data_IF_015696413040
#
_entry.id   IF_015696413040
#
_cell.length_a   1.000
_cell.length_b   1.000
_cell.length_c   1.000
_cell.angle_alpha   90.00
_cell.angle_beta   90.00
_cell.angle_gamma   90.00
#
_symmetry.space_group_name_H-M   'P 1'
#
loop_
_entity.id
_entity.type
_entity.pdbx_description
1 polymer ?
#
# COMPACT_ATOMS: atom_id res chain seq x y z
N UNK A 1 21.12 6.43 13.87
CA UNK A 1 20.20 6.46 13.69
C UNK A 1 19.97 7.29 11.80
N UNK A 2 19.45 6.58 11.11
CA UNK A 2 19.95 7.28 9.93
C UNK A 2 18.49 7.89 9.85
N UNK A 3 18.38 9.35 9.67
CA UNK A 3 16.75 9.82 9.40
C UNK A 3 15.95 9.39 8.41
N UNK A 4 14.91 8.82 8.77
CA UNK A 4 13.93 8.38 7.87
C UNK A 4 13.60 9.45 6.25
N UNK A 5 14.05 9.19 5.12
CA UNK A 5 14.27 10.14 4.11
C UNK A 5 12.27 10.07 4.12
N UNK A 6 11.61 11.20 4.49
CA UNK A 6 10.14 11.25 4.12
C UNK A 6 9.83 11.10 2.48
N UNK A 7 9.31 10.33 2.88
CA UNK A 7 8.03 10.83 1.03
C UNK A 7 6.41 10.83 1.80
N UNK A 8 5.78 10.67 0.50
CA UNK A 8 4.58 10.89 0.50
C UNK A 8 3.54 9.66 0.84
N UNK A 9 4.07 8.38 0.87
CA UNK A 9 3.72 7.51 1.58
C UNK A 9 3.56 7.38 2.78
N UNK A 10 4.78 8.07 3.86
CA UNK A 10 4.37 8.18 5.13
C UNK A 10 3.45 8.93 5.77
N UNK A 11 2.70 9.78 4.79
CA UNK A 11 1.47 10.20 5.68
C UNK A 11 0.55 9.60 5.29
N UNK A 12 0.16 8.50 5.02
CA UNK A 12 -0.33 7.44 5.34
C UNK A 12 -0.42 6.45 6.50
N UNK A 13 0.93 5.94 7.02
CA UNK A 13 0.87 4.96 8.20
C UNK A 13 0.34 5.23 8.83
N UNK A 14 0.06 6.43 9.15
CA UNK A 14 -0.62 6.76 10.65
C UNK A 14 -2.39 6.29 10.65
N UNK A 15 -2.54 6.08 9.15
CA UNK A 15 -3.77 5.70 9.04
C UNK A 15 -4.10 3.91 9.00
N UNK A 16 -2.85 3.58 8.39
CA UNK A 16 -2.85 2.32 8.10
C UNK A 16 -2.58 1.91 9.55
N UNK A 17 -2.06 1.94 10.62
CA UNK A 17 -1.59 1.67 11.65
C UNK A 17 -2.82 2.03 13.08
N UNK A 18 -3.73 2.78 12.40
CA UNK A 18 -4.72 2.60 13.47
C UNK A 18 -5.92 1.81 12.76
N UNK A 19 -5.77 1.35 11.44
CA UNK A 19 -6.44 -0.04 10.80
C UNK A 19 -6.02 -1.28 11.51
N UNK A 20 -4.94 -1.27 11.37
CA UNK A 20 -4.24 -2.49 12.01
C UNK A 20 -4.15 -2.98 13.94
N UNK A 21 -4.83 -2.30 14.20
CA UNK A 21 -4.77 -2.20 16.03
C UNK A 21 -5.06 -4.04 15.96
N UNK A 22 -4.33 -4.60 17.23
CA UNK A 22 -4.72 -6.22 17.03
C UNK A 22 -4.85 -6.88 16.30
N UNK A 23 -4.08 -6.29 15.40
CA UNK A 23 -4.36 -7.68 14.06
C UNK A 23 -2.73 -8.51 14.20
N UNK A 24 -3.15 -9.38 13.55
CA UNK A 24 -1.95 -10.82 14.25
C UNK A 24 -1.35 -11.03 13.45
N UNK A 25 -1.53 -11.69 11.95
CA UNK A 25 -0.48 -11.53 10.83
C UNK A 25 -0.64 -10.89 9.15
N UNK A 26 0.25 -10.13 9.03
CA UNK A 26 -0.33 -8.69 8.31
C UNK A 26 1.02 -9.20 7.11
N UNK A 27 -0.33 -8.72 5.83
CA UNK A 27 1.28 -9.21 4.46
C UNK A 27 0.47 -7.62 3.65
N UNK A 28 2.10 -7.02 3.43
CA UNK A 28 2.48 -5.85 2.99
C UNK A 28 3.03 -6.30 1.48
N UNK A 29 2.61 -6.08 0.36
CA UNK A 29 2.32 -6.15 -1.03
C UNK A 29 3.10 -5.32 -1.68
N UNK A 30 4.32 -5.53 -1.68
CA UNK A 30 5.17 -4.17 -3.35
C UNK A 30 5.85 -3.74 -1.82
N UNK A 31 6.28 -4.45 -1.37
CA UNK A 31 6.85 -3.71 0.29
C UNK A 31 8.50 -3.25 0.48
N UNK A 32 9.00 -3.38 -0.97
CA UNK A 32 10.05 -2.12 -1.26
C UNK A 32 11.32 -2.66 0.02
N UNK A 33 11.81 -1.70 0.30
CA UNK A 33 12.85 -1.85 1.69
C UNK A 33 12.62 -1.81 2.81
N UNK A 34 11.11 -2.47 3.01
CA UNK A 34 9.97 -2.62 4.16
C UNK A 34 10.05 -1.65 5.42
N UNK A 35 10.41 -0.12 4.74
CA UNK A 35 10.22 1.04 6.13
C UNK A 35 9.07 0.80 6.41
N UNK A 36 7.61 0.21 6.09
CA UNK A 36 6.25 0.05 6.57
C UNK A 36 6.22 -1.33 7.14
N UNK A 37 7.15 -1.89 6.69
CA UNK A 37 7.09 -3.50 7.52
C UNK A 37 7.44 -3.15 8.97
N UNK A 38 8.34 -2.45 8.93
CA UNK A 38 9.07 -2.37 9.93
C UNK A 38 8.58 -1.42 11.08
N UNK A 39 7.37 -0.24 10.72
CA UNK A 39 6.66 0.18 10.86
C UNK A 39 5.66 -0.18 12.13
N UNK A 40 5.16 -1.39 10.67
CA UNK A 40 3.70 -2.10 11.72
C UNK A 40 4.05 -3.37 12.49
N UNK A 41 5.33 -3.62 12.48
CA UNK A 41 5.85 -4.48 13.37
C UNK A 41 5.85 -4.87 14.44
N UNK A 42 5.43 -5.53 15.64
CA UNK A 42 5.34 -5.72 16.80
C UNK A 42 5.26 -6.66 17.49
N UNK A 43 6.00 -7.11 18.38
CA UNK A 43 5.83 -8.33 19.40
C UNK A 43 4.69 -9.10 19.50
N UNK A 44 3.35 -8.92 19.03
CA UNK A 44 2.53 -9.44 18.97
C UNK A 44 1.84 -9.91 17.65
N UNK A 45 2.48 -9.41 16.80
CA UNK A 45 1.95 -9.88 15.11
C UNK A 45 3.22 -10.55 14.41
N UNK A 46 3.00 -11.05 13.52
CA UNK A 46 3.70 -11.43 12.25
C UNK A 46 3.45 -10.52 11.35
N UNK A 47 4.53 -10.32 10.33
CA UNK A 47 4.37 -9.46 9.28
C UNK A 47 5.29 -9.99 7.76
N UNK A 48 4.67 -10.01 6.70
CA UNK A 48 5.07 -10.89 5.70
C UNK A 48 5.48 -9.29 4.80
N UNK A 49 6.76 -9.06 4.22
CA UNK A 49 6.59 -8.33 3.08
C UNK A 49 7.00 -9.29 1.60
N UNK A 50 6.14 -8.74 0.48
CA UNK A 50 6.58 -9.52 -0.61
C UNK A 50 6.62 -8.26 -1.29
N UNK A 51 8.18 -8.87 -2.51
CA UNK A 51 8.27 -7.45 -3.67
C UNK A 51 9.04 -8.57 -4.74
N UNK A 52 8.87 -7.75 -5.64
CA UNK A 52 10.09 -8.35 -7.25
C UNK A 52 11.47 -8.02 -7.24
N UNK A 53 11.56 -6.70 -6.82
CA UNK A 53 13.19 -5.78 -6.58
C UNK A 53 13.61 -6.14 -5.29
N UNK A 54 14.35 -7.06 -6.00
CA UNK A 54 15.96 -7.79 -4.87
C UNK A 54 16.19 -6.56 -4.65
N UNK A 55 16.79 -5.30 -4.87
CA UNK A 55 17.68 -4.78 -4.77
C UNK A 55 16.70 -3.79 -2.82
N UNK A 56 15.70 -3.36 -3.59
CA UNK A 56 15.06 -3.27 -2.40
C UNK A 56 14.75 -4.11 -1.60
N UNK A 57 14.56 -5.40 -1.00
CA UNK A 57 14.46 -6.39 -0.48
C UNK A 57 15.71 -6.31 0.26
N UNK A 58 16.82 -6.49 -0.34
CA UNK A 58 18.39 -6.71 0.42
C UNK A 58 18.56 -5.70 1.57
N UNK A 59 17.98 -4.38 1.14
CA UNK A 59 18.08 -3.78 2.12
C UNK A 59 16.89 -3.83 3.03
N UNK A 60 15.52 -4.41 2.77
CA UNK A 60 14.91 -4.35 3.79
C UNK A 60 15.73 -5.86 4.99
N UNK A 61 15.96 -6.76 4.07
CA UNK A 61 16.90 -8.13 5.04
C UNK A 61 17.70 -7.57 6.13
N UNK A 62 18.75 -6.09 5.23
CA UNK A 62 19.79 -5.99 6.24
C UNK A 62 19.79 -5.03 7.39
N UNK A 63 18.54 -4.87 7.49
CA UNK A 63 17.69 -3.91 8.34
C UNK A 63 16.79 -4.87 9.43
N UNK A 64 16.54 -6.26 8.92
CA UNK A 64 15.76 -7.01 9.86
C UNK A 64 16.69 -7.38 10.81
N UNK A 65 16.03 -7.29 12.02
CA UNK A 65 16.51 -7.96 13.56
C UNK A 65 15.32 -8.30 14.14
N UNK A 66 14.10 -8.34 13.50
CA UNK A 66 12.86 -8.97 13.92
C UNK A 66 12.44 -10.25 13.69
N UNK A 67 12.19 -11.35 14.48
CA UNK A 67 11.99 -13.02 13.89
C UNK A 67 10.44 -13.00 13.48
N UNK A 68 9.85 -11.68 13.47
CA UNK A 68 8.75 -11.73 13.23
C UNK A 68 8.23 -11.62 12.29
N UNK A 69 9.26 -11.13 11.46
CA UNK A 69 9.23 -10.44 9.93
C UNK A 69 9.71 -11.28 9.01
N UNK A 70 9.15 -11.21 7.80
CA UNK A 70 9.51 -12.23 6.48
C UNK A 70 9.62 -11.49 5.63
N UNK A 71 10.25 -11.32 4.82
CA UNK A 71 10.27 -10.76 3.32
C UNK A 71 10.24 -12.13 2.43
N UNK A 72 9.67 -11.67 1.26
CA UNK A 72 9.93 -12.92 0.18
C UNK A 72 10.13 -11.90 -1.34
N UNK A 73 10.79 -12.29 -1.78
CA UNK A 73 11.33 -12.11 -3.58
C UNK A 73 10.85 -12.63 -4.16
N UNK A 74 9.38 -12.36 -4.55
CA UNK A 74 8.45 -13.24 -5.69
C UNK A 74 7.17 -11.97 -6.45
N UNK A 75 6.98 -12.53 -7.54
CA UNK A 75 5.68 -11.67 -7.91
C UNK A 75 4.58 -11.93 -6.68
N UNK A 76 3.70 -11.19 -6.24
CA UNK A 76 2.41 -11.27 -5.88
C UNK A 76 1.54 -12.28 -6.28
N UNK A 77 0.70 -11.98 -7.39
CA UNK A 77 0.43 -13.05 -8.42
C UNK A 77 0.65 -14.20 -8.87
N UNK A 78 1.73 -14.81 -8.90
CA UNK A 78 2.34 -16.02 -8.75
C UNK A 78 2.69 -16.29 -7.76
N UNK A 79 2.86 -15.84 -6.22
CA UNK A 79 3.55 -16.84 -5.27
C UNK A 79 3.02 -17.65 -4.88
N UNK A 80 2.92 -18.73 -4.52
CA UNK A 80 1.73 -19.81 -3.95
C UNK A 80 1.81 -19.62 -2.41
N UNK A 81 1.31 -19.39 -2.05
CA UNK A 81 0.72 -18.63 0.05
C UNK A 81 0.63 -19.90 0.87
N UNK A 82 0.30 -21.00 -0.32
CA UNK A 82 -0.27 -22.22 0.45
C UNK A 82 -1.59 -22.31 1.43
N UNK A 83 -0.89 -22.72 2.99
CA UNK A 83 -2.31 -22.58 3.66
C UNK A 83 -2.95 -21.27 4.38
N UNK A 84 -1.29 -19.95 3.83
CA UNK A 84 -1.55 -18.90 4.83
C UNK A 84 -2.03 -18.13 4.95
N UNK A 85 -2.94 -17.58 5.83
CA UNK A 85 -3.87 -16.52 5.92
C UNK A 85 -3.42 -15.12 6.41
N UNK A 86 -4.02 -14.64 6.57
CA UNK A 86 -3.79 -13.45 6.47
C UNK A 86 -5.05 -12.50 7.09
N UNK A 87 -5.03 -11.48 8.74
CA UNK A 87 -5.84 -10.23 8.87
C UNK A 87 -5.87 -9.11 8.06
N UNK A 88 -4.93 -8.82 7.70
CA UNK A 88 -4.62 -7.61 6.48
C UNK A 88 -3.73 -7.73 5.65
N UNK A 89 -3.85 -7.31 4.49
CA UNK A 89 -3.68 -7.11 3.53
C UNK A 89 -3.61 -5.77 3.26
N UNK A 90 -2.25 -5.02 2.70
CA UNK A 90 -1.97 -3.59 2.55
C UNK A 90 -1.12 -3.39 1.28
N UNK A 91 -1.54 -2.82 0.50
CA UNK A 91 -1.11 -2.03 -1.05
C UNK A 91 -0.73 -0.69 -0.75
N UNK A 92 0.70 -0.03 -0.69
CA UNK A 92 1.02 1.07 -0.37
C UNK A 92 2.21 1.17 -1.94
N UNK A 93 0.79 2.14 -2.82
CA UNK A 93 1.71 2.74 -4.08
C UNK A 93 2.65 1.40 -4.89
N UNK A 94 1.68 0.19 -5.08
CA UNK A 94 2.04 -1.01 -5.45
C UNK A 94 1.39 -1.73 -6.30
N UNK A 95 -0.24 -1.29 -5.85
CA UNK A 95 -1.12 -2.66 -6.89
C UNK A 95 -0.87 -2.19 -8.41
N UNK A 96 -1.33 -0.63 -8.61
CA UNK A 96 -1.32 -0.56 -9.94
C UNK A 96 -0.22 -0.98 -10.80
N UNK A 97 0.93 -1.63 -10.39
CA UNK A 97 2.25 -2.23 -11.05
C UNK A 97 1.71 -3.46 -11.41
N UNK A 98 0.23 -4.27 -11.10
CA UNK A 98 -0.35 -5.36 -11.36
C UNK A 98 -1.56 -5.23 -11.68
N UNK A 99 -2.29 -6.18 -12.11
CA UNK A 99 -3.41 -6.33 -12.63
C UNK A 99 -4.09 -6.84 -11.57
N UNK A 100 -4.77 -5.34 -11.06
CA UNK A 100 -5.55 -4.94 -9.87
C UNK A 100 -6.75 -6.08 -9.78
N UNK A 101 -7.52 -6.37 -11.10
CA UNK A 101 -8.61 -7.42 -10.46
C UNK A 101 -8.47 -9.12 -9.98
N UNK A 102 -6.91 -9.10 -10.46
CA UNK A 102 -6.64 -10.20 -9.89
C UNK A 102 -5.96 -10.08 -9.09
N UNK A 103 -5.07 -9.26 -8.61
CA UNK A 103 -4.77 -8.76 -7.14
C UNK A 103 -5.55 -8.97 -5.97
N UNK A 104 -6.73 -8.68 -6.36
CA UNK A 104 -7.84 -8.08 -5.04
C UNK A 104 -8.64 -9.35 -4.89
N UNK A 105 -8.91 -10.64 -6.21
CA UNK A 105 -9.46 -11.66 -6.08
C UNK A 105 -8.07 -12.62 -5.07
N UNK A 106 -7.17 -12.12 -5.67
CA UNK A 106 -6.11 -13.07 -4.81
C UNK A 106 -6.53 -12.64 -3.52
N UNK A 107 -6.19 -10.85 -2.98
CA UNK A 107 -6.31 -11.01 -1.36
C UNK A 107 -7.47 -11.78 -0.73
N UNK A 108 -8.14 -11.15 -1.65
CA UNK A 108 -9.30 -12.17 -1.11
C UNK A 108 -8.98 -13.10 -0.06
N UNK A 109 -8.81 -14.34 -1.03
CA UNK A 109 -8.38 -15.88 -0.55
C UNK A 109 -7.75 -16.07 -0.25
N UNK A 110 -6.60 -14.99 0.49
CA UNK A 110 -5.73 -14.79 1.28
C UNK A 110 -6.12 -14.50 2.70
N UNK A 111 -7.63 -14.40 2.40
CA UNK A 111 -7.67 -13.15 4.38
C UNK A 111 -8.83 -14.33 4.93
N UNK A 112 -8.24 -13.99 6.24
CA UNK A 112 -8.98 -14.52 6.96
C UNK A 112 -10.48 -13.98 7.17
N UNK A 113 -11.17 -14.33 7.75
CA UNK A 113 -12.93 -14.06 8.24
C UNK A 113 -12.66 -12.94 8.77
N UNK A 114 -13.30 -11.91 8.95
CA UNK A 114 -13.01 -10.77 9.53
C UNK A 114 -11.65 -9.75 9.44
N UNK A 115 -10.79 -10.55 8.11
CA UNK A 115 -9.84 -9.80 7.25
C UNK A 115 -10.13 -8.64 6.89
N UNK A 116 -8.57 -7.67 6.45
CA UNK A 116 -9.13 -6.21 5.78
C UNK A 116 -8.00 -6.67 4.26
N UNK A 117 -8.31 -5.61 3.66
CA UNK A 117 -8.16 -4.92 2.52
C UNK A 117 -7.67 -3.19 2.92
N UNK A 118 -6.70 -3.40 3.00
CA UNK A 118 -6.03 -1.90 2.75
C UNK A 118 -5.19 -1.52 1.53
N UNK A 119 -6.01 -0.09 1.24
CA UNK A 119 -4.78 0.02 -0.09
C UNK A 119 -4.76 1.70 -0.16
N UNK A 120 -3.48 2.28 -0.18
CA UNK A 120 -2.44 3.88 -0.42
C UNK A 120 -2.08 3.66 -2.27
N UNK A 121 -3.57 3.53 -2.95
CA UNK A 121 -3.19 3.53 -4.38
C UNK A 121 -3.49 5.23 -4.87
N UNK A 122 -2.53 4.99 -6.18
CA UNK A 122 -2.57 6.20 -6.97
C UNK A 122 -3.75 6.11 -7.95
N UNK A 123 -4.17 7.34 -8.55
CA UNK A 123 -5.23 7.09 -9.58
C UNK A 123 -4.97 8.57 -10.19
N UNK A 124 -5.27 8.55 -11.82
CA UNK A 124 -5.71 9.78 -12.46
C UNK A 124 -7.01 10.58 -12.21
N UNK A 125 -6.93 11.55 -12.28
CA UNK A 125 -8.67 11.67 -12.13
C UNK A 125 -9.27 11.56 -13.39
N UNK A 126 -10.20 11.51 -13.64
CA UNK A 126 -11.13 11.48 -14.14
C UNK A 126 -12.45 12.09 -14.51
N UNK A 127 -12.73 13.12 -13.84
CA UNK A 127 -14.02 14.01 -13.69
C UNK A 127 -13.38 15.15 -13.53
N UNK A 128 -14.18 16.39 -13.67
CA UNK A 128 -14.32 17.86 -13.71
C UNK A 128 -13.91 18.05 -12.24
N UNK A 129 -14.64 17.24 -11.55
CA UNK A 129 -14.70 16.98 -10.14
C UNK A 129 -13.67 16.51 -9.52
N UNK A 130 -13.16 16.07 -9.91
CA UNK A 130 -11.82 15.09 -9.47
C UNK A 130 -10.46 16.37 -9.79
N UNK A 131 -10.37 17.19 -10.78
CA UNK A 131 -9.21 17.88 -11.19
C UNK A 131 -9.85 19.67 -10.27
N UNK A 132 -11.11 19.92 -10.01
CA UNK A 132 -11.23 21.25 -9.15
C UNK A 132 -10.63 20.41 -7.66
N UNK A 133 -10.47 19.03 -7.25
CA UNK A 133 -10.37 18.50 -5.70
C UNK A 133 -8.63 18.22 -5.89
N UNK A 134 -7.96 18.24 -7.19
CA UNK A 134 -6.35 17.88 -7.00
C UNK A 134 -6.27 19.30 -7.34
N UNK A 135 -6.30 20.57 -7.87
CA UNK A 135 -6.10 21.64 -7.51
C UNK A 135 -6.32 22.44 -6.14
N UNK A 136 -7.20 22.20 -5.69
CA UNK A 136 -7.58 22.55 -3.72
C UNK A 136 -6.47 21.46 -3.27
N UNK A 137 -5.88 20.36 -3.45
CA UNK A 137 -4.88 19.84 -3.03
C UNK A 137 -3.39 19.86 -3.25
N UNK A 138 -3.07 20.42 -3.78
CA UNK A 138 -1.77 20.82 -4.36
C UNK A 138 -1.45 22.01 -3.53
N UNK A 139 -2.24 22.62 -3.52
CA UNK A 139 -1.66 23.90 -2.39
C UNK A 139 -0.95 23.73 -1.01
N UNK A 140 -1.83 22.80 -0.50
CA UNK A 140 -1.44 21.96 1.23
C UNK A 140 -0.43 21.29 0.97
N UNK A 141 -0.25 20.77 -0.60
CA UNK A 141 0.99 19.41 -0.74
C UNK A 141 2.50 19.83 -0.84
N UNK A 142 2.08 21.04 -1.62
CA UNK A 142 3.18 21.52 -1.76
C UNK A 142 3.75 22.20 -0.58
N UNK A 143 2.98 22.81 0.21
CA UNK A 143 3.68 23.87 1.64
C UNK A 143 4.04 22.45 2.48
N UNK A 144 3.57 21.20 2.76
CA UNK A 144 3.98 19.91 3.31
C UNK A 144 5.42 19.38 3.05
N UNK A 145 5.54 19.49 1.30
CA UNK A 145 6.69 18.86 0.82
C UNK A 145 7.59 20.05 1.28
N UNK A 146 7.46 21.09 1.07
CA UNK A 146 8.41 22.59 1.41
C UNK A 146 8.99 22.39 3.14
N UNK A 147 8.09 22.02 3.67
CA UNK A 147 8.49 22.12 4.75
C UNK A 147 8.62 21.00 5.44
N UNK A 148 8.94 19.86 4.82
CA UNK A 148 9.50 18.65 5.29
C UNK A 148 10.83 18.10 4.37
N UNK A 149 11.17 19.44 3.40
CA UNK A 149 12.47 18.78 2.57
C UNK A 149 12.51 17.26 2.01
N UNK A 150 11.44 17.46 1.28
CA UNK A 150 11.31 16.14 0.39
C UNK A 150 12.54 15.94 -0.90
N UNK A 151 13.04 14.89 -1.08
CA UNK A 151 13.50 14.77 -1.98
C UNK A 151 12.09 13.91 -3.29
N UNK A 152 12.69 14.63 -4.56
CA UNK A 152 11.89 14.32 -5.71
C UNK A 152 11.83 12.87 -6.19
N UNK A 153 11.05 12.03 -6.66
CA UNK A 153 11.35 11.04 -7.56
C UNK A 153 12.88 10.99 -8.62
N UNK A 154 12.98 12.39 -9.14
CA UNK A 154 14.52 12.58 -9.44
C UNK A 154 15.88 12.70 -9.07
N UNK A 155 15.70 13.22 -7.58
CA UNK A 155 16.37 12.55 -6.86
C UNK A 155 16.90 11.21 -6.27
N UNK A 156 16.19 10.18 -6.27
CA UNK A 156 15.61 8.98 -6.48
C UNK A 156 16.09 8.05 -7.18
N UNK A 157 16.89 8.65 -8.47
CA UNK A 157 16.57 7.41 -10.07
C UNK A 157 15.84 6.19 -10.16
N UNK A 158 14.04 6.64 -9.29
CA UNK A 158 13.04 6.13 -9.58
C UNK A 158 12.11 6.14 -10.68
N UNK A 159 12.00 5.44 -11.74
CA UNK A 159 11.61 5.39 -13.38
C UNK A 159 9.88 5.31 -12.52
N UNK A 160 9.10 6.36 -12.58
CA UNK A 160 7.62 6.61 -12.50
C UNK A 160 7.07 6.52 -13.41
N UNK A 161 6.42 5.46 -13.58
CA UNK A 161 5.66 5.24 -14.29
C UNK A 161 4.19 6.01 -14.13
N UNK A 162 3.89 7.15 -14.58
CA UNK A 162 3.01 8.31 -14.71
C UNK A 162 1.96 7.25 -15.36
N UNK A 163 1.89 6.51 -15.87
CA UNK A 163 0.60 5.54 -16.36
C UNK A 163 -0.77 5.12 -15.24
N UNK A 164 -0.95 5.81 -14.00
CA UNK A 164 -2.24 5.42 -13.59
C UNK A 164 -3.69 4.99 -13.69
N UNK A 165 -4.06 4.52 -13.03
CA UNK A 165 -5.59 4.27 -13.49
C UNK A 165 -6.46 5.16 -13.16
N UNK A 166 -7.50 5.37 -13.93
CA UNK A 166 -8.54 6.11 -13.64
C UNK A 166 -9.33 6.06 -12.76
N UNK A 167 -9.98 7.00 -11.90
CA UNK A 167 -10.82 6.61 -10.67
C UNK A 167 -11.50 5.54 -10.85
N UNK A 168 -12.30 6.12 -11.74
CA UNK A 168 -13.52 5.33 -12.46
C UNK A 168 -13.50 3.82 -12.55
N UNK A 169 -12.14 3.52 -13.48
CA UNK A 169 -11.73 2.07 -13.48
C UNK A 169 -11.63 1.45 -12.28
N UNK A 170 -10.90 1.83 -11.07
CA UNK A 170 -10.63 1.61 -9.98
C UNK A 170 -12.17 1.22 -8.96
N UNK A 171 -12.85 2.45 -9.41
CA UNK A 171 -14.49 2.12 -8.37
C UNK A 171 -14.53 0.97 -9.13
N UNK A 172 -14.97 0.47 -10.53
CA UNK A 172 -15.89 -0.20 -11.16
C UNK A 172 -15.49 -1.74 -10.77
N UNK A 173 -13.98 -2.07 -10.79
CA UNK A 173 -13.30 -3.18 -10.39
C UNK A 173 -13.27 -3.57 -8.98
N UNK A 174 -13.42 -2.45 -7.68
CA UNK A 174 -13.60 -2.49 -6.29
C UNK A 174 -15.06 -3.22 -6.36
N UNK A 175 -16.20 -2.25 -6.96
CA UNK A 175 -17.77 -2.39 -6.99
C UNK A 175 -17.84 -3.66 -6.59
N UNK A 176 -17.06 -4.59 -8.12
CA UNK A 176 -17.20 -6.13 -8.67
C UNK A 176 -16.59 -7.34 -7.32
N UNK A 177 -15.40 -6.70 -7.43
CA UNK A 177 -14.65 -7.36 -6.83
C UNK A 177 -14.92 -7.50 -4.59
N UNK A 178 -15.16 -6.32 -4.16
CA UNK A 178 -15.13 -5.76 -2.81
C UNK A 178 -16.38 -5.02 -2.18
N UNK A 179 -17.39 -5.93 -2.53
CA UNK A 179 -18.83 -5.38 -1.85
C UNK A 179 -18.72 -4.54 -0.83
N UNK A 180 -19.07 -3.37 -0.41
CA UNK A 180 -19.33 -2.32 0.31
C UNK A 180 -18.12 -1.73 0.98
N UNK A 181 -17.19 -1.90 -0.35
CA UNK A 181 -15.93 -0.88 0.00
C UNK A 181 -15.75 0.42 0.56
N UNK A 182 -15.38 1.11 0.84
CA UNK A 182 -14.90 2.68 1.25
C UNK A 182 -14.09 3.47 0.85
N UNK A 183 -14.03 3.94 -0.15
CA UNK A 183 -12.86 4.56 -0.89
C UNK A 183 -13.12 5.76 -0.37
N UNK A 184 -12.04 6.66 0.04
CA UNK A 184 -11.82 8.48 -0.21
C UNK A 184 -10.57 9.02 -0.77
N UNK A 185 -10.66 9.90 -1.10
CA UNK A 185 -9.20 10.68 -2.14
C UNK A 185 -8.22 11.14 -0.70
N UNK A 186 -7.21 10.81 -0.85
CA UNK A 186 -6.27 11.36 -0.22
C UNK A 186 -5.06 12.41 -0.87
N UNK A 187 -4.54 13.23 -0.39
CA UNK A 187 -3.34 14.17 -1.02
C UNK A 187 -2.43 13.35 -1.65
N UNK A 188 -1.94 13.88 -2.51
CA UNK A 188 -0.88 13.78 -3.94
C UNK A 188 -1.48 12.47 -4.72
N UNK A 189 -2.67 13.00 -5.45
CA UNK A 189 -2.96 11.41 -6.58
C UNK A 189 -3.30 10.67 -5.78
N UNK A 190 -3.38 10.37 -4.62
CA UNK A 190 -3.68 9.00 -3.98
C UNK A 190 -5.45 9.37 -3.81
N UNK A 191 -6.22 7.69 -3.35
CA UNK A 191 -6.99 7.52 -2.78
C UNK A 191 -6.44 5.97 -1.60
N UNK A 192 -7.59 5.96 -0.61
CA UNK A 192 -7.35 5.34 0.54
C UNK A 192 -8.59 4.29 0.24
N UNK A 193 -8.51 2.99 -0.04
CA UNK A 193 -9.38 2.06 0.25
C UNK A 193 -9.31 1.13 1.76
N UNK A 194 -10.62 0.99 2.11
CA UNK A 194 -10.51 -0.05 3.23
C UNK A 194 -12.13 -0.99 2.62
N UNK A 195 -11.43 -2.00 3.01
CA UNK A 195 -12.59 -3.64 2.54
C UNK A 195 -12.35 -4.22 4.04
N UNK A 196 -13.47 -4.87 4.67
CA UNK A 196 -13.34 -6.23 5.08
C UNK A 196 -13.95 -7.35 4.79
N UNK A 197 -13.59 -8.37 4.70
CA UNK A 197 -14.02 -9.74 4.65
C UNK A 197 -15.49 -9.95 5.69
N UNK A 198 -16.18 -9.56 5.34
CA UNK A 198 -17.53 -10.35 5.97
C UNK A 198 -18.09 -11.84 5.83
N UNK A 199 -17.73 -12.38 4.30
CA UNK A 199 -18.02 -13.67 4.27
C UNK A 199 -17.29 -14.46 4.68
N UNK A 200 -17.71 -15.88 5.07
CA UNK A 200 -17.24 -17.11 5.42
C UNK A 200 -16.02 -17.52 4.11
#
# INVERSE_FOLDING_TARGET
MKKEVWNHNFAYHKWILKQIKGKKRILDVGCGDGSLVYKISNKNNYVVGIDVDSKALSVAEQNNYYDNIRFIERDFLVHDFKKEKFDVIIFVASIHHMDMERALVKARTLLNRNGIILIVGLSKPSSIFDYTLEVLRVIPSMIISKIKGNKTSEDLNIDVNYNFPKMNYIKDICKKNLPKYKIRYGLHYRYLLYWKNRYK
#
